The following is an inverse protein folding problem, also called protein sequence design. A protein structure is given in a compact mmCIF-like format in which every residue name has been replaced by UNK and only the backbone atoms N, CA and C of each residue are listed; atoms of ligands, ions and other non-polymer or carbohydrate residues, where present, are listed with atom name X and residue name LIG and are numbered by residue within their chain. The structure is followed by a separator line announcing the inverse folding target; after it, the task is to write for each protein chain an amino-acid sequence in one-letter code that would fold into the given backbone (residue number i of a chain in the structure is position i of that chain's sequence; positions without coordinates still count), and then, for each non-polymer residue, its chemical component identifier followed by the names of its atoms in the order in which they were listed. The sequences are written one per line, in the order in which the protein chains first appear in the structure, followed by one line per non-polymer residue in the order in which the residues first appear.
data_IF_651174957203
#
_entry.id   IF_651174957203
#
_cell.length_a   1.000
_cell.length_b   1.000
_cell.length_c   1.000
_cell.angle_alpha   90.00
_cell.angle_beta   90.00
_cell.angle_gamma   90.00
#
_symmetry.space_group_name_H-M   'P 1'
#
loop_
_entity.id
_entity.type
_entity.pdbx_description
1 polymer ?
#
# COMPACT_ATOMS: atom_id res chain seq x y z
N UNK A 1 -18.60 -32.94 92.11
CA UNK A 1 -19.02 -32.80 91.16
C UNK A 1 -19.32 -31.26 90.26
N UNK A 2 -18.42 -30.47 91.30
CA UNK A 2 -18.22 -28.99 90.58
C UNK A 2 -16.91 -28.97 89.59
N UNK A 3 -15.92 -29.40 89.90
CA UNK A 3 -14.34 -30.15 89.12
C UNK A 3 -14.88 -30.52 87.93
N UNK A 4 -15.88 -31.38 87.64
CA UNK A 4 -16.02 -31.50 85.88
C UNK A 4 -16.74 -30.54 85.36
N UNK A 5 -17.42 -29.66 86.10
CA UNK A 5 -18.11 -28.83 85.44
C UNK A 5 -16.91 -27.59 85.15
N UNK A 6 -16.26 -27.22 85.38
CA UNK A 6 -15.00 -26.35 85.03
C UNK A 6 -14.25 -26.75 84.12
N UNK A 7 -13.49 -27.98 84.10
CA UNK A 7 -12.64 -28.71 83.40
C UNK A 7 -13.30 -28.51 81.76
N UNK A 8 -14.73 -28.38 81.53
CA UNK A 8 -15.58 -28.71 80.36
C UNK A 8 -15.22 -27.23 80.00
N UNK A 9 -15.63 -26.14 80.66
CA UNK A 9 -15.81 -24.86 80.42
C UNK A 9 -14.54 -24.28 80.25
N UNK A 10 -13.49 -24.93 80.82
CA UNK A 10 -12.46 -24.43 80.50
C UNK A 10 -11.68 -25.02 79.22
N UNK A 11 -12.42 -26.43 78.45
CA UNK A 11 -12.20 -26.53 77.26
C UNK A 11 -12.91 -25.99 76.03
N UNK A 12 -13.95 -25.37 76.44
CA UNK A 12 -14.62 -25.11 75.72
C UNK A 12 -14.14 -23.21 75.27
N UNK A 13 -13.67 -23.03 76.17
CA UNK A 13 -12.43 -21.94 76.39
C UNK A 13 -11.21 -21.68 75.23
N UNK A 14 -10.81 -22.96 75.26
CA UNK A 14 -9.22 -23.14 74.66
C UNK A 14 -9.70 -23.10 73.66
N UNK A 15 -10.77 -23.66 72.96
CA UNK A 15 -11.11 -24.37 71.31
C UNK A 15 -11.97 -23.28 71.10
N UNK A 16 -12.30 -21.97 71.65
CA UNK A 16 -12.70 -21.05 70.83
C UNK A 16 -11.65 -19.77 70.77
N UNK A 17 -10.91 -19.85 71.72
CA UNK A 17 -9.22 -19.22 71.06
C UNK A 17 -8.19 -19.66 70.27
N UNK A 18 -8.74 -21.14 69.98
CA UNK A 18 -8.22 -21.69 68.90
C UNK A 18 -8.71 -21.11 67.66
N UNK A 19 -9.96 -21.09 67.19
CA UNK A 19 -10.71 -20.61 66.44
C UNK A 19 -10.63 -19.48 66.16
N UNK A 20 -10.71 -18.52 67.44
CA UNK A 20 -10.39 -17.13 66.81
C UNK A 20 -8.99 -17.10 66.36
N UNK A 21 -8.20 -17.30 66.91
CA UNK A 21 -6.96 -17.57 66.11
C UNK A 21 -6.45 -18.29 64.67
N UNK A 22 -7.71 -19.08 64.27
CA UNK A 22 -7.08 -19.45 63.14
C UNK A 22 -8.04 -18.40 62.08
N UNK A 23 -9.37 -18.09 62.45
CA UNK A 23 -10.01 -16.95 61.88
C UNK A 23 -9.54 -15.33 61.69
N UNK A 24 -8.51 -15.32 62.83
CA UNK A 24 -7.33 -14.34 62.37
C UNK A 24 -6.43 -14.21 61.20
N UNK A 25 -5.94 -15.61 61.34
CA UNK A 25 -4.92 -15.83 60.40
C UNK A 25 -5.25 -15.94 58.79
N UNK A 26 -6.83 -16.67 59.03
CA UNK A 26 -7.61 -16.56 57.49
C UNK A 26 -7.86 -14.95 57.04
N UNK A 27 -8.48 -14.17 58.14
CA UNK A 27 -8.46 -12.77 57.67
C UNK A 27 -7.19 -12.17 57.37
N UNK A 28 -5.87 -12.04 57.78
CA UNK A 28 -4.75 -11.74 57.22
C UNK A 28 -3.87 -12.06 56.13
N UNK A 29 -4.10 -13.71 55.50
CA UNK A 29 -4.18 -14.28 54.30
C UNK A 29 -4.97 -13.52 52.84
N UNK A 30 -6.00 -13.54 53.64
CA UNK A 30 -7.67 -12.74 52.79
C UNK A 30 -6.91 -10.93 53.02
N UNK A 31 -6.61 -10.58 53.61
CA UNK A 31 -6.32 -8.74 52.96
C UNK A 31 -4.59 -8.89 52.22
N UNK A 32 -3.94 -9.66 52.50
CA UNK A 32 -2.77 -9.89 52.12
C UNK A 32 -2.76 -10.19 50.35
N UNK A 33 -3.78 -11.45 50.27
CA UNK A 33 -4.61 -11.31 48.76
C UNK A 33 -5.27 -10.45 48.03
N UNK A 34 -6.19 -9.42 48.74
CA UNK A 34 -6.54 -8.58 47.96
C UNK A 34 -5.91 -7.37 47.87
N UNK A 35 -5.22 -7.01 48.48
CA UNK A 35 -3.92 -6.29 48.29
C UNK A 35 -3.24 -6.22 47.67
N UNK A 36 -3.10 -7.53 47.28
CA UNK A 36 -1.80 -8.06 45.89
C UNK A 36 -2.69 -7.76 44.44
N UNK A 37 -4.11 -8.42 44.66
CA UNK A 37 -4.77 -7.98 43.48
C UNK A 37 -5.34 -6.84 43.24
N UNK A 38 -5.44 -5.47 44.20
CA UNK A 38 -5.61 -4.42 43.68
C UNK A 38 -4.77 -3.69 43.55
N UNK A 39 -3.46 -4.13 44.06
CA UNK A 39 -2.27 -3.55 43.63
C UNK A 39 -1.85 -4.15 42.21
N UNK A 40 -2.33 -5.07 41.62
CA UNK A 40 -2.10 -5.76 40.09
C UNK A 40 -3.17 -5.02 39.45
N UNK A 41 -4.45 -5.02 39.65
CA UNK A 41 -5.30 -3.66 39.16
C UNK A 41 -4.92 -2.61 38.79
N UNK A 42 -4.31 -2.10 40.12
CA UNK A 42 -3.72 -0.58 39.47
C UNK A 42 -2.29 -0.53 39.03
N UNK A 43 -1.66 -1.87 38.05
CA UNK A 43 -0.34 -1.83 37.57
C UNK A 43 -1.03 -1.72 36.28
N UNK A 44 -2.15 -3.12 35.84
CA UNK A 44 -2.54 -3.04 34.25
C UNK A 44 -3.66 -1.80 34.24
N UNK A 45 -4.07 -1.30 34.80
CA UNK A 45 -5.19 0.09 34.75
C UNK A 45 -3.62 1.39 34.02
N UNK A 46 -3.03 1.38 35.16
CA UNK A 46 -2.33 2.29 34.33
C UNK A 46 -0.86 2.04 33.13
N UNK A 47 -0.82 0.97 32.78
CA UNK A 47 -0.03 0.21 31.73
C UNK A 47 -2.09 0.23 30.23
N UNK A 48 -2.42 0.14 30.69
CA UNK A 48 -3.49 0.42 29.39
C UNK A 48 -4.27 1.94 29.38
N UNK A 49 -4.08 2.79 30.43
CA UNK A 49 -3.97 4.17 30.50
C UNK A 49 -2.76 4.53 29.34
N UNK A 50 -1.41 4.50 29.56
CA UNK A 50 -0.35 4.63 28.57
C UNK A 50 -0.65 4.00 27.20
N UNK A 51 -1.23 2.79 27.25
CA UNK A 51 -1.44 2.47 25.77
C UNK A 51 -2.86 3.33 25.02
N UNK A 52 -3.47 3.15 25.74
CA UNK A 52 -4.32 4.94 25.53
C UNK A 52 -4.09 5.88 24.81
N UNK A 53 -3.04 6.48 25.44
CA UNK A 53 -2.84 7.67 25.36
C UNK A 53 -1.76 7.63 23.89
N UNK A 54 -1.02 6.70 23.53
CA UNK A 54 -0.40 6.14 22.40
C UNK A 54 -0.92 5.91 21.64
N UNK A 55 -1.82 5.19 21.70
CA UNK A 55 -3.20 5.11 20.70
C UNK A 55 -3.79 6.29 19.80
N UNK A 56 -4.44 7.07 21.33
CA UNK A 56 -4.70 8.67 20.80
C UNK A 56 -3.67 9.89 20.23
N UNK A 57 -2.25 9.41 20.30
CA UNK A 57 -1.50 10.30 19.40
C UNK A 57 -0.99 9.12 18.28
N UNK A 58 -1.17 8.57 17.78
CA UNK A 58 -0.91 7.88 16.62
C UNK A 58 -1.93 8.18 16.11
N UNK A 59 -3.60 8.21 16.17
CA UNK A 59 -4.74 8.38 15.45
C UNK A 59 -4.80 9.68 15.00
N UNK A 60 -4.51 10.93 15.92
CA UNK A 60 -3.82 11.91 15.52
C UNK A 60 -3.04 12.35 14.60
N UNK A 61 -1.81 11.49 14.56
CA UNK A 61 -1.07 11.71 13.46
C UNK A 61 -1.38 10.58 12.16
N UNK A 62 -1.99 9.86 12.33
CA UNK A 62 -2.41 9.24 11.26
C UNK A 62 -4.11 10.33 10.30
N UNK A 63 -4.49 11.05 11.26
CA UNK A 63 -5.69 11.98 10.75
C UNK A 63 -5.09 13.27 10.18
N UNK A 64 -3.64 13.91 10.70
CA UNK A 64 -2.67 15.04 10.42
C UNK A 64 -2.35 14.55 8.92
N UNK A 65 -1.80 13.19 8.79
CA UNK A 65 -1.43 12.53 7.44
C UNK A 65 -2.58 12.52 6.27
N UNK A 66 -3.46 11.71 6.57
CA UNK A 66 -4.26 12.08 6.09
C UNK A 66 -5.29 13.13 5.50
N UNK A 67 -4.92 14.10 6.34
CA UNK A 67 -5.84 15.38 5.68
C UNK A 67 -4.61 15.87 4.51
N UNK A 68 -2.86 15.90 5.00
CA UNK A 68 -2.22 16.52 4.03
C UNK A 68 -2.50 15.66 2.66
N UNK A 69 -3.03 14.53 2.44
CA UNK A 69 -3.08 13.87 1.29
C UNK A 69 -3.65 14.71 0.23
N UNK A 70 -2.99 14.73 -0.91
CA UNK A 70 -4.00 15.75 -1.99
C UNK A 70 -4.53 14.72 -2.42
N UNK A 71 -5.64 15.11 -3.09
CA UNK A 71 -6.73 14.36 -3.70
C UNK A 71 -6.15 13.30 -5.11
N UNK A 72 -6.02 11.97 -5.65
CA UNK A 72 -5.13 11.96 -6.51
C UNK A 72 -5.37 12.55 -7.53
N UNK A 73 -6.42 13.10 -8.28
CA UNK A 73 -6.92 14.02 -9.71
C UNK A 73 -5.81 15.15 -9.35
N UNK A 74 -5.36 15.55 -7.94
CA UNK A 74 -4.82 16.75 -8.15
C UNK A 74 -3.19 16.30 -8.72
N UNK A 75 -2.64 15.39 -7.58
CA UNK A 75 -1.05 14.88 -7.63
C UNK A 75 -1.21 14.36 -9.42
N UNK A 76 -1.91 13.47 -9.85
CA UNK A 76 -2.27 13.39 -11.24
C UNK A 76 -1.69 15.09 -12.40
N UNK A 77 -2.63 15.76 -11.95
CA UNK A 77 -2.75 16.48 -12.68
C UNK A 77 -1.61 17.40 -12.51
N UNK A 78 -1.12 17.63 -11.53
CA UNK A 78 0.24 18.28 -11.29
C UNK A 78 1.86 17.20 -11.98
N UNK A 79 1.63 16.29 -11.77
CA UNK A 79 2.53 15.06 -12.55
C UNK A 79 2.53 15.51 -14.26
N UNK A 80 0.90 15.48 -14.86
CA UNK A 80 1.05 16.40 -16.52
C UNK A 80 1.59 17.31 -16.81
N UNK A 81 1.52 18.34 -15.60
CA UNK A 81 1.96 19.48 -15.92
C UNK A 81 3.76 19.44 -16.10
N UNK A 82 4.30 18.71 -15.87
CA UNK A 82 5.73 18.41 -15.77
C UNK A 82 6.29 18.01 -16.89
N UNK A 83 8.13 18.25 -17.29
CA UNK A 83 8.29 18.42 -18.19
C UNK A 83 8.62 16.70 -18.84
N UNK A 84 8.71 15.94 -17.10
CA UNK A 84 9.16 14.66 -17.50
C UNK A 84 7.69 13.68 -18.08
N UNK A 85 6.73 14.31 -17.81
CA UNK A 85 5.65 13.77 -18.43
C UNK A 85 5.42 14.04 -20.16
N UNK A 86 5.57 15.28 -20.44
CA UNK A 86 5.73 15.88 -21.32
C UNK A 86 6.36 14.98 -22.30
N UNK A 87 7.90 14.69 -21.43
CA UNK A 87 8.69 13.67 -22.86
C UNK A 87 8.33 12.71 -23.04
N UNK A 88 7.94 11.83 -21.68
CA UNK A 88 7.32 10.61 -21.69
C UNK A 88 6.58 10.45 -22.57
N UNK A 89 5.14 11.34 -22.79
CA UNK A 89 4.19 11.72 -24.06
C UNK A 89 4.96 11.15 -25.07
N UNK A 90 6.30 12.38 -25.63
CA UNK A 90 6.44 12.85 -27.00
C UNK A 90 7.47 11.60 -27.18
N UNK A 91 8.07 10.84 -26.19
CA UNK A 91 8.69 9.51 -26.20
C UNK A 91 8.25 8.50 -26.55
N UNK A 92 6.89 8.42 -25.95
CA UNK A 92 5.88 7.36 -26.81
C UNK A 92 5.22 7.62 -28.02
N UNK A 93 5.06 8.78 -28.47
CA UNK A 93 4.35 9.67 -29.25
C UNK A 93 5.20 9.34 -30.87
N UNK A 94 6.15 9.63 -30.41
CA UNK A 94 7.51 9.46 -31.60
C UNK A 94 7.17 8.35 -32.70
N UNK A 95 7.15 6.97 -31.63
CA UNK A 95 7.26 5.60 -32.96
C UNK A 95 5.74 5.71 -33.55
N UNK A 96 4.99 5.99 -33.14
CA UNK A 96 3.09 6.15 -33.31
C UNK A 96 3.56 7.08 -34.92
N UNK A 97 3.71 8.48 -34.73
CA UNK A 97 4.05 9.24 -35.75
C UNK A 97 5.26 8.78 -36.80
N UNK A 98 6.28 7.95 -36.79
CA UNK A 98 6.90 7.36 -37.63
C UNK A 98 6.27 6.08 -38.68
N UNK A 99 5.49 5.73 -37.44
CA UNK A 99 4.70 4.21 -37.88
C UNK A 99 3.82 4.50 -38.69
N UNK A 100 2.71 6.23 -38.41
CA UNK A 100 1.61 6.65 -39.11
C UNK A 100 2.45 7.05 -40.69
N UNK A 101 3.64 7.31 -40.66
CA UNK A 101 4.36 8.25 -41.60
C UNK A 101 4.53 7.03 -42.74
N UNK A 102 5.41 5.81 -41.78
CA UNK A 102 6.06 4.75 -42.86
C UNK A 102 4.43 4.32 -43.89
N UNK A 103 3.10 3.84 -43.49
CA UNK A 103 2.36 3.18 -43.31
C UNK A 103 1.69 3.72 -44.68
N UNK A 104 1.74 5.34 -44.12
CA UNK A 104 0.93 5.96 -45.44
C UNK A 104 1.96 6.20 -46.40
N UNK A 105 3.25 6.71 -46.37
CA UNK A 105 4.26 6.50 -47.49
C UNK A 105 4.13 5.46 -48.55
N UNK A 106 4.29 3.94 -47.63
CA UNK A 106 3.83 2.71 -48.39
C UNK A 106 2.35 2.98 -49.47
N UNK A 107 1.31 3.32 -48.28
CA UNK A 107 0.17 3.17 -49.23
C UNK A 107 -0.34 4.24 -49.88
N UNK A 108 0.02 5.24 -50.34
CA UNK A 108 0.23 6.56 -51.41
C UNK A 108 1.10 5.78 -52.36
N UNK A 109 2.18 5.44 -52.03
CA UNK A 109 3.22 4.71 -53.80
C UNK A 109 2.69 3.23 -53.87
N UNK A 110 1.94 2.70 -53.40
CA UNK A 110 1.26 1.38 -53.74
C UNK A 110 0.18 1.13 -54.37
N UNK A 111 -0.54 2.27 -53.73
CA UNK A 111 -1.59 2.10 -54.03
C UNK A 111 -2.63 3.58 -54.93
N UNK A 112 -2.92 3.80 -55.67
CA UNK A 112 -3.33 5.04 -56.58
C UNK A 112 -4.41 5.70 -56.04
N UNK A 113 -5.46 4.73 -55.55
CA UNK A 113 -6.83 5.06 -54.52
C UNK A 113 -6.63 5.25 -52.95
N UNK A 114 -5.47 5.00 -52.84
CA UNK A 114 -5.18 5.27 -51.05
C UNK A 114 -6.55 6.79 -50.68
N UNK A 115 -6.85 6.15 -50.02
CA UNK A 115 -7.73 7.54 -49.01
C UNK A 115 -7.46 6.71 -47.38
N UNK A 116 -8.44 8.02 -46.94
CA UNK A 116 -8.33 7.77 -45.19
C UNK A 116 -8.44 6.72 -44.74
N UNK A 117 -9.73 5.77 -44.92
CA UNK A 117 -10.54 4.55 -44.51
C UNK A 117 -9.18 3.86 -45.09
N UNK A 118 -9.00 3.31 -45.74
CA UNK A 118 -7.84 2.56 -46.20
C UNK A 118 -6.40 3.13 -45.51
N UNK A 119 -6.08 4.09 -44.92
CA UNK A 119 -4.91 4.38 -43.99
C UNK A 119 -4.89 3.48 -42.93
N UNK A 120 -6.75 3.54 -42.29
CA UNK A 120 -6.78 3.63 -40.80
C UNK A 120 -6.94 1.98 -40.84
N UNK A 121 -6.99 1.84 -42.05
CA UNK A 121 -7.21 0.13 -41.95
C UNK A 121 -5.53 -0.66 -41.67
N UNK A 122 -4.89 -0.24 -42.53
CA UNK A 122 -3.39 -0.46 -42.52
C UNK A 122 -2.47 -0.08 -41.68
N UNK A 123 -3.22 0.95 -40.71
CA UNK A 123 -2.14 1.61 -39.98
C UNK A 123 -3.30 0.12 -38.38
N UNK A 124 -3.88 0.23 -38.48
CA UNK A 124 -4.70 -0.61 -37.61
C UNK A 124 -3.52 -2.04 -37.80
N UNK A 125 -3.79 -2.33 -38.70
CA UNK A 125 -2.86 -3.42 -39.19
C UNK A 125 -1.71 -4.51 -38.94
N UNK A 126 -0.72 -2.83 -39.31
CA UNK A 126 0.38 -2.72 -38.48
C UNK A 126 1.05 -2.77 -36.97
N UNK A 127 -0.22 -1.88 -36.28
CA UNK A 127 -0.34 -2.11 -34.91
C UNK A 127 -0.26 -3.61 -34.14
N UNK A 128 -1.49 -4.41 -35.07
CA UNK A 128 -2.15 -5.61 -34.62
C UNK A 128 -0.48 -6.58 -34.85
N UNK A 129 0.31 -6.62 -36.27
CA UNK A 129 1.44 -6.95 -36.39
C UNK A 129 2.47 -7.13 -35.16
N UNK A 130 2.61 -5.86 -34.67
CA UNK A 130 3.69 -5.37 -33.82
C UNK A 130 3.42 -6.19 -31.97
N UNK A 131 1.95 -5.87 -32.24
CA UNK A 131 1.53 -6.84 -30.71
C UNK A 131 1.63 -8.02 -31.01
N UNK A 132 1.31 -9.00 -32.29
CA UNK A 132 1.77 -10.30 -32.75
C UNK A 132 3.42 -10.63 -32.56
N UNK A 133 4.24 -9.13 -32.40
CA UNK A 133 6.02 -9.60 -32.81
C UNK A 133 6.60 -9.59 -34.05
N UNK A 134 5.47 -9.29 -34.93
CA UNK A 134 6.06 -9.03 -36.61
C UNK A 134 6.83 -7.86 -36.63
N UNK A 135 7.09 -7.03 -35.91
CA UNK A 135 7.92 -6.04 -36.10
C UNK A 135 7.14 -4.68 -36.70
N UNK A 136 8.09 -3.63 -36.96
CA UNK A 136 7.47 -2.46 -36.95
C UNK A 136 7.07 -2.91 -38.79
N UNK A 137 6.23 -1.66 -39.24
CA UNK A 137 6.16 -1.79 -40.68
C UNK A 137 7.95 -1.37 -41.52
N UNK A 138 8.11 -1.61 -42.77
CA UNK A 138 8.68 -1.26 -43.08
C UNK A 138 8.97 0.17 -44.17
N UNK A 139 10.55 0.34 -44.14
CA UNK A 139 10.21 1.97 -45.27
C UNK A 139 9.69 1.58 -46.25
N UNK A 140 9.22 2.43 -47.35
CA UNK A 140 9.29 2.06 -48.70
C UNK A 140 10.30 2.36 -49.23
N UNK A 141 10.95 1.18 -50.12
CA UNK A 141 12.31 0.60 -50.86
C UNK A 141 11.34 1.36 -52.32
N UNK A 142 11.44 1.95 -53.10
CA UNK A 142 11.69 2.15 -54.28
C UNK A 142 12.38 4.06 -54.72
N UNK A 143 12.18 4.52 -55.91
CA UNK A 143 12.85 5.28 -56.35
C UNK A 143 13.00 6.79 -55.87
N UNK A 144 11.92 7.25 -55.14
CA UNK A 144 11.94 8.33 -54.61
C UNK A 144 11.47 7.91 -53.06
N UNK A 145 12.26 6.81 -52.48
CA UNK A 145 12.32 7.10 -51.07
C UNK A 145 12.70 8.10 -50.31
N UNK A 146 12.14 8.53 -49.07
CA UNK A 146 12.72 9.62 -48.16
C UNK A 146 13.52 8.92 -47.49
N UNK A 147 14.80 8.41 -47.42
CA UNK A 147 15.62 7.89 -46.59
C UNK A 147 15.59 9.43 -45.23
N UNK A 148 15.17 8.70 -44.06
CA UNK A 148 15.42 9.22 -42.65
C UNK A 148 16.38 9.42 -42.60
N UNK A 149 17.65 9.67 -42.42
CA UNK A 149 19.23 9.71 -41.86
C UNK A 149 18.76 8.96 -40.58
N UNK A 150 19.61 7.44 -40.64
CA UNK A 150 19.71 7.13 -39.29
C UNK A 150 20.10 8.04 -38.61
N UNK A 151 20.71 9.49 -38.58
CA UNK A 151 21.81 9.67 -37.39
C UNK A 151 20.51 10.80 -36.72
N UNK A 152 19.07 10.90 -37.03
CA UNK A 152 18.27 11.19 -35.67
C UNK A 152 18.39 10.50 -34.53
N UNK A 153 18.68 11.62 -33.86
CA UNK A 153 19.09 10.95 -31.89
C UNK A 153 17.61 10.43 -31.63
N UNK A 154 16.56 10.36 -32.77
CA UNK A 154 15.63 9.54 -32.18
C UNK A 154 15.02 7.98 -32.23
N UNK A 155 15.87 7.44 -33.49
CA UNK A 155 16.29 6.22 -33.98
C UNK A 155 17.02 5.60 -32.85
N UNK A 156 18.19 6.28 -32.46
CA UNK A 156 18.89 5.64 -31.40
C UNK A 156 18.14 5.22 -29.91
N UNK A 157 16.96 5.79 -29.55
CA UNK A 157 15.96 5.78 -28.58
C UNK A 157 15.30 4.38 -28.92
N UNK A 158 14.72 4.26 -29.53
CA UNK A 158 14.04 3.44 -30.19
C UNK A 158 14.74 1.90 -30.50
N UNK A 159 15.74 2.13 -30.53
CA UNK A 159 16.82 0.67 -31.05
C UNK A 159 17.06 0.14 -29.76
N UNK A 160 17.12 1.21 -28.66
CA UNK A 160 17.87 0.55 -27.27
C UNK A 160 16.85 -0.09 -26.43
N UNK A 161 15.57 0.04 -27.26
CA UNK A 161 14.85 -0.19 -26.24
C UNK A 161 14.21 -2.15 -26.15
N UNK A 162 14.97 -2.45 -27.45
CA UNK A 162 14.81 -3.64 -28.42
C UNK A 162 16.09 -4.64 -27.78
N UNK A 163 16.85 -4.53 -26.74
CA UNK A 163 18.09 -4.92 -26.38
C UNK A 163 17.58 -5.26 -24.58
#
# INVERSE_FOLDING_TARGET
MFKAKDDKLTGVILKKDEQILDLGKQLGEMKLLRDGEVSGLRIDLSAERARNADLEKKLKEAEEKLAAVKPEVDVIKEFQETDAYLQAVADAGAPEVLRSWKVAETLIKTNPEANWETFVEAFLAAKEAIERGEGEPECFQGPNSLIFPSDTPFLDAVNKTVE
#
